data_IF_955140778602
#
_entry.id   IF_955140778602
#
_cell.length_a   1.000
_cell.length_b   1.000
_cell.length_c   1.000
_cell.angle_alpha   90.00
_cell.angle_beta   90.00
_cell.angle_gamma   90.00
#
_symmetry.space_group_name_H-M   'P 1'
#
loop_
_entity.id
_entity.type
_entity.pdbx_description
1 polymer ?
#
# COMPACT_ATOMS: atom_id res chain seq x y z
N UNK A 1 12.67 14.50 7.35
CA UNK A 1 12.77 12.98 6.98
C UNK A 1 12.19 12.97 5.49
N UNK A 2 12.51 12.10 4.46
CA UNK A 2 11.92 12.40 2.97
C UNK A 2 11.06 11.83 2.94
N UNK A 3 9.68 12.07 2.56
CA UNK A 3 8.62 11.37 2.42
C UNK A 3 8.49 11.13 0.94
N UNK A 4 7.36 9.98 0.68
CA UNK A 4 6.88 9.53 -0.51
C UNK A 4 5.37 9.91 -0.74
N UNK A 5 4.92 9.57 -1.86
CA UNK A 5 3.66 9.97 -2.12
C UNK A 5 3.10 8.36 -2.02
N UNK A 6 2.23 8.04 -1.26
CA UNK A 6 1.57 6.39 -1.34
C UNK A 6 0.20 6.34 -1.23
N UNK A 7 -0.37 5.31 -2.45
CA UNK A 7 -2.14 5.41 -1.84
C UNK A 7 -1.98 4.36 -0.49
N UNK A 8 -3.15 5.27 0.19
CA UNK A 8 -3.41 4.64 1.54
C UNK A 8 -4.91 4.25 1.35
N UNK A 9 -5.40 3.67 2.48
CA UNK A 9 -6.62 3.15 2.89
C UNK A 9 -6.41 2.52 4.75
N UNK A 10 -7.36 3.24 5.44
CA UNK A 10 -7.56 2.97 6.73
C UNK A 10 -8.94 2.18 7.20
N UNK A 11 -9.63 1.78 6.71
CA UNK A 11 -10.57 1.08 6.45
C UNK A 11 -11.16 -0.13 4.61
N UNK A 12 -11.38 -1.13 5.41
CA UNK A 12 -12.24 -1.41 4.09
C UNK A 12 -13.12 -1.00 3.15
N UNK A 13 -13.12 -1.07 1.94
CA UNK A 13 -14.31 -0.85 1.62
C UNK A 13 -14.73 -0.91 0.23
N UNK A 14 -15.34 -0.03 -0.70
CA UNK A 14 -15.54 0.58 -1.99
C UNK A 14 -14.09 1.49 -2.41
N UNK A 15 -14.31 1.65 -3.65
CA UNK A 15 -12.65 2.15 -4.24
C UNK A 15 -12.55 3.60 -3.38
N UNK A 16 -13.14 4.41 -3.08
CA UNK A 16 -14.04 5.82 -2.25
C UNK A 16 -12.43 5.90 -1.11
N UNK A 17 -12.26 4.42 -0.64
CA UNK A 17 -11.59 4.60 0.67
C UNK A 17 -9.92 4.43 0.15
N UNK A 18 -9.95 4.35 -1.10
CA UNK A 18 -8.36 4.91 -1.31
C UNK A 18 -8.10 6.46 -1.47
N UNK A 19 -6.73 7.18 -0.67
CA UNK A 19 -6.99 8.30 -0.78
C UNK A 19 -5.18 8.04 -1.10
N UNK A 20 -4.47 9.20 -1.39
CA UNK A 20 -3.09 9.19 -1.34
C UNK A 20 -3.04 10.30 0.03
N UNK A 21 -1.49 9.87 0.43
CA UNK A 21 -0.61 10.24 1.44
C UNK A 21 0.43 10.22 1.70
N UNK A 22 1.06 10.92 2.13
CA UNK A 22 2.69 10.97 2.55
C UNK A 22 3.39 9.78 3.28
N UNK A 23 4.35 9.53 3.31
CA UNK A 23 5.06 8.14 3.81
C UNK A 23 6.50 8.14 4.40
N UNK A 24 7.01 7.83 5.17
CA UNK A 24 8.30 7.72 5.16
C UNK A 24 9.03 7.11 4.20
N UNK A 25 10.11 7.60 3.16
CA UNK A 25 10.93 6.66 2.41
C UNK A 25 11.75 5.40 3.00
N UNK A 26 11.23 4.39 2.70
CA UNK A 26 12.13 2.85 3.16
C UNK A 26 13.37 3.15 3.11
N UNK A 27 13.93 2.73 3.80
CA UNK A 27 15.65 2.30 4.62
C UNK A 27 15.78 0.52 4.10
N UNK A 28 16.79 0.54 2.64
CA UNK A 28 17.12 -0.78 2.45
C UNK A 28 17.94 -1.60 3.35
N UNK A 29 17.97 -2.70 3.68
CA UNK A 29 18.62 -3.83 4.26
C UNK A 29 19.45 -4.51 3.49
N UNK A 30 20.56 -5.26 3.98
CA UNK A 30 21.36 -5.58 2.84
C UNK A 30 20.94 -6.86 2.09
N UNK A 31 21.21 -6.56 1.60
CA UNK A 31 20.35 -7.52 0.11
C UNK A 31 18.81 -6.95 -0.58
N UNK A 32 18.87 -5.62 -0.02
CA UNK A 32 17.92 -5.03 -0.51
C UNK A 32 18.02 -3.91 -2.04
N UNK A 33 17.12 -3.86 -3.00
CA UNK A 33 17.21 -2.25 -3.53
C UNK A 33 16.09 -1.00 -2.97
N UNK A 34 16.31 -0.14 -3.35
CA UNK A 34 15.04 0.77 -3.51
C UNK A 34 14.80 1.68 -4.68
N UNK A 35 13.79 1.18 -5.20
CA UNK A 35 13.22 1.42 -6.18
C UNK A 35 12.17 2.71 -6.49
N UNK A 36 13.00 3.45 -7.16
CA UNK A 36 12.16 5.13 -7.42
C UNK A 36 10.83 4.63 -8.57
N UNK A 37 9.39 4.39 -8.24
CA UNK A 37 8.14 3.85 -9.12
C UNK A 37 7.92 5.21 -10.13
N UNK A 38 8.08 4.28 -11.32
CA UNK A 38 7.52 6.09 -12.08
C UNK A 38 5.77 5.49 -12.71
N UNK A 39 6.01 3.80 -12.30
CA UNK A 39 4.04 3.78 -13.69
C UNK A 39 4.15 1.94 -11.90
N UNK A 40 2.44 1.94 -12.09
CA UNK A 40 2.03 0.57 -10.86
C UNK A 40 1.62 0.38 -11.71
N UNK A 41 0.66 -1.16 -11.87
CA UNK A 41 -0.27 -1.81 -12.70
C UNK A 41 -1.63 -1.58 -11.58
N UNK A 42 -2.85 -1.60 -11.95
CA UNK A 42 -4.36 -2.08 -11.07
C UNK A 42 -4.35 -3.83 -11.55
N UNK A 43 -4.14 -4.94 -10.80
CA UNK A 43 -4.86 -5.79 -10.95
C UNK A 43 -6.04 -6.38 -10.00
N UNK A 44 -6.38 -7.62 -10.30
CA UNK A 44 -7.69 -8.08 -9.44
C UNK A 44 -7.22 -8.35 -8.18
N UNK A 45 -6.34 -8.52 -7.37
CA UNK A 45 -5.99 -8.60 -6.27
C UNK A 45 -6.02 -7.19 -5.46
N UNK A 46 -6.01 -6.49 -5.83
CA UNK A 46 -5.69 -5.14 -5.15
C UNK A 46 -7.45 -4.88 -4.97
N UNK A 47 -8.40 -5.28 -5.84
CA UNK A 47 -9.91 -5.05 -5.36
C UNK A 47 -10.22 -6.12 -4.21
N UNK A 48 -9.42 -7.08 -4.08
CA UNK A 48 -10.10 -7.89 -2.70
C UNK A 48 -9.40 -7.49 -1.56
N UNK A 49 -8.76 -7.43 -1.48
CA UNK A 49 -7.40 -6.39 -0.75
C UNK A 49 -7.98 -5.66 0.09
N UNK A 50 -8.50 -4.31 -0.90
CA UNK A 50 -8.69 -3.10 -0.47
C UNK A 50 -9.93 -3.36 0.29
N UNK A 51 -10.89 -4.32 -0.62
CA UNK A 51 -12.73 -4.54 -0.02
C UNK A 51 -12.27 -5.43 1.00
N UNK A 52 -11.14 -5.79 1.90
CA UNK A 52 -11.16 -6.71 3.13
C UNK A 52 -11.02 -7.91 2.80
N UNK A 53 -11.69 -8.74 1.69
CA UNK A 53 -12.39 -10.11 1.45
C UNK A 53 -11.50 -11.60 1.65
N UNK A 54 -9.88 -10.59 1.74
CA UNK A 54 -8.67 -11.76 1.39
C UNK A 54 -7.92 -11.36 2.91
N UNK A 55 -8.61 -10.49 4.06
CA UNK A 55 -8.20 -10.31 5.04
C UNK A 55 -6.83 -11.36 5.76
N UNK A 56 -7.36 -12.35 5.58
CA UNK A 56 -6.76 -13.39 6.44
C UNK A 56 -5.48 -13.90 5.96
N UNK A 57 -5.56 -13.61 4.59
CA UNK A 57 -4.13 -13.73 3.28
C UNK A 57 -3.21 -12.53 3.71
N UNK A 58 -3.64 -11.13 3.52
CA UNK A 58 -3.19 -10.59 3.50
C UNK A 58 -2.15 -10.06 4.98
N UNK A 59 -3.04 -10.49 6.01
CA UNK A 59 -2.02 -10.76 7.29
C UNK A 59 -2.08 -9.47 8.31
N UNK A 60 -1.59 -8.59 9.37
CA UNK A 60 -1.92 -7.96 10.27
C UNK A 60 -1.58 -6.83 10.40
N UNK A 61 -0.90 -6.23 9.20
CA UNK A 61 -0.81 -4.98 8.86
C UNK A 61 -1.62 -3.63 8.42
N UNK A 62 -2.38 -4.74 8.84
CA UNK A 62 -3.91 -3.38 8.61
C UNK A 62 -3.89 -2.18 9.71
N UNK A 63 -4.03 -0.89 9.50
CA UNK A 63 -4.40 -0.41 8.22
C UNK A 63 -3.12 0.08 7.24
N UNK A 64 -3.54 0.33 6.48
CA UNK A 64 -2.38 0.25 4.80
C UNK A 64 -2.06 1.73 5.22
N UNK A 65 -1.17 2.11 6.11
CA UNK A 65 -0.54 3.36 6.19
C UNK A 65 1.25 3.41 5.88
#
# INVERSE_FOLDING_TARGET
MNDMRAALYDSYGPPEVLYEGRVPVPVRKPGEVLVRVHAASVNGGELYGRAGKVRLLTGRRFPQR
#
